data_IF_973816546337
#
_entry.id   IF_973816546337
#
_cell.length_a   1.000
_cell.length_b   1.000
_cell.length_c   1.000
_cell.angle_alpha   90.00
_cell.angle_beta   90.00
_cell.angle_gamma   90.00
#
_symmetry.space_group_name_H-M   'P 1'
#
loop_
_entity.id
_entity.type
_entity.pdbx_description
1 polymer ?
#
# COMPACT_ATOMS: atom_id res chain seq x y z
N UNK A 1 -4.99 -5.97 -49.98
CA UNK A 1 -4.80 -6.17 -51.77
C UNK A 1 -5.92 -7.26 -52.00
N UNK A 2 -7.14 -6.93 -52.68
CA UNK A 2 -7.85 -8.25 -52.83
C UNK A 2 -7.64 -9.09 -54.24
N UNK A 3 -8.01 -10.40 -53.83
CA UNK A 3 -8.01 -11.38 -54.48
C UNK A 3 -8.28 -11.34 -56.13
N UNK A 4 -8.90 -9.73 -56.42
CA UNK A 4 -9.20 -9.37 -57.43
C UNK A 4 -8.12 -8.34 -58.15
N UNK A 5 -7.66 -7.45 -57.46
CA UNK A 5 -6.33 -6.80 -57.87
C UNK A 5 -5.36 -7.90 -57.88
N UNK A 6 -5.07 -9.01 -57.61
CA UNK A 6 -3.91 -9.97 -57.63
C UNK A 6 -3.87 -10.42 -58.74
N UNK A 7 -5.44 -10.94 -59.20
CA UNK A 7 -5.90 -11.57 -60.36
C UNK A 7 -5.74 -10.30 -62.04
N UNK A 8 -5.85 -9.58 -61.38
CA UNK A 8 -5.66 -8.26 -62.69
C UNK A 8 -4.42 -7.99 -62.85
N UNK A 9 -3.35 -8.04 -61.64
CA UNK A 9 -1.72 -8.13 -61.71
C UNK A 9 -1.14 -8.92 -62.18
N UNK A 10 -1.58 -10.22 -62.52
CA UNK A 10 -1.47 -11.56 -63.24
C UNK A 10 -1.70 -11.66 -64.35
N UNK A 11 -2.52 -10.95 -65.16
CA UNK A 11 -3.50 -10.96 -66.40
C UNK A 11 -2.65 -10.00 -67.10
N UNK A 12 -2.30 -8.89 -66.10
CA UNK A 12 -1.33 -7.86 -67.10
C UNK A 12 -0.06 -8.45 -67.13
N UNK A 13 0.57 -9.18 -66.56
CA UNK A 13 1.78 -9.48 -66.30
C UNK A 13 2.07 -11.08 -67.40
N UNK A 14 0.90 -11.63 -67.70
CA UNK A 14 0.94 -12.85 -68.41
C UNK A 14 0.52 -11.96 -69.82
N UNK A 15 -0.18 -11.21 -69.83
CA UNK A 15 -0.12 -10.19 -71.35
C UNK A 15 1.02 -9.60 -71.99
N UNK A 16 2.06 -9.09 -70.74
CA UNK A 16 3.23 -8.19 -71.03
C UNK A 16 4.19 -9.54 -71.59
N UNK A 17 4.22 -10.53 -70.83
CA UNK A 17 4.70 -11.72 -71.41
C UNK A 17 4.96 -12.05 -72.41
N UNK A 18 3.41 -12.29 -73.23
CA UNK A 18 3.13 -12.69 -74.52
C UNK A 18 3.56 -11.54 -75.68
N UNK A 19 3.95 -10.11 -75.38
CA UNK A 19 4.02 -9.31 -76.17
C UNK A 19 5.57 -9.65 -76.32
N UNK A 20 6.45 -10.26 -76.11
CA UNK A 20 7.87 -10.40 -76.25
C UNK A 20 8.87 -9.59 -75.19
N UNK A 21 8.39 -8.92 -74.28
CA UNK A 21 8.75 -7.89 -72.60
C UNK A 21 8.89 -6.31 -73.36
N UNK A 22 8.25 -6.08 -74.42
CA UNK A 22 8.27 -4.55 -74.96
C UNK A 22 7.16 -3.86 -73.89
N UNK A 23 7.51 -2.95 -73.11
CA UNK A 23 6.89 -2.50 -72.03
C UNK A 23 6.64 -0.86 -72.37
N UNK A 24 5.17 -0.90 -72.53
CA UNK A 24 4.89 0.29 -73.13
C UNK A 24 4.48 1.44 -72.20
N UNK A 25 4.63 3.14 -72.20
CA UNK A 25 4.27 4.16 -71.52
C UNK A 25 2.90 4.00 -70.84
N UNK A 26 1.42 3.20 -71.71
CA UNK A 26 0.58 2.92 -71.21
C UNK A 26 0.32 1.30 -70.07
N UNK A 27 1.05 0.58 -70.33
CA UNK A 27 1.69 -0.55 -69.25
C UNK A 27 1.87 0.25 -67.92
N UNK A 28 2.69 1.33 -68.28
CA UNK A 28 3.45 1.90 -66.78
C UNK A 28 2.44 2.25 -66.58
N UNK A 29 1.36 3.13 -66.80
CA UNK A 29 0.51 4.21 -66.50
C UNK A 29 -0.86 2.98 -65.67
N UNK A 30 -1.30 1.68 -66.43
CA UNK A 30 -2.43 1.22 -66.26
C UNK A 30 -1.67 0.51 -64.46
N UNK A 31 -0.32 -0.29 -64.28
CA UNK A 31 0.02 -0.64 -63.16
C UNK A 31 0.10 0.58 -62.44
N UNK A 32 0.55 1.80 -62.50
CA UNK A 32 0.09 2.76 -61.41
C UNK A 32 -1.18 2.71 -60.91
N UNK A 33 -2.68 2.44 -61.89
CA UNK A 33 -3.37 2.89 -61.93
C UNK A 33 -3.95 1.58 -60.86
N UNK A 34 -3.82 0.23 -60.82
CA UNK A 34 -4.10 -0.93 -60.11
C UNK A 34 -3.39 -0.88 -58.64
N UNK A 35 -1.94 -0.05 -58.56
CA UNK A 35 -1.30 0.07 -57.38
C UNK A 35 -1.75 0.88 -56.93
N UNK A 36 -2.16 2.72 -57.21
CA UNK A 36 -2.96 3.32 -56.40
C UNK A 36 -4.42 3.03 -55.80
N UNK A 37 -5.27 2.24 -56.73
CA UNK A 37 -6.22 1.11 -56.14
C UNK A 37 -5.93 0.69 -55.31
N UNK A 38 -5.42 -0.31 -55.28
CA UNK A 38 -5.19 -1.09 -54.11
C UNK A 38 -4.18 -0.66 -52.88
N UNK A 39 -3.84 0.65 -53.31
CA UNK A 39 -3.43 1.32 -51.97
C UNK A 39 -4.30 2.61 -51.18
N UNK A 40 -5.20 2.82 -52.16
CA UNK A 40 -6.96 3.26 -51.70
C UNK A 40 -7.63 2.22 -51.07
N UNK A 41 -7.79 0.75 -51.60
CA UNK A 41 -8.50 -0.10 -50.94
C UNK A 41 -7.78 -0.45 -49.27
N UNK A 42 -6.67 -0.49 -49.20
CA UNK A 42 -5.93 -0.88 -47.57
C UNK A 42 -5.90 -0.16 -46.98
N UNK A 43 -5.65 1.52 -47.36
CA UNK A 43 -6.24 2.59 -46.53
C UNK A 43 -7.44 2.70 -46.25
N UNK A 44 -8.73 2.42 -46.73
CA UNK A 44 -9.77 2.47 -46.79
C UNK A 44 -9.94 1.21 -45.55
N UNK A 45 -9.73 0.16 -45.86
CA UNK A 45 -9.79 -1.14 -44.75
C UNK A 45 -8.77 -0.78 -43.33
N UNK A 46 -7.93 -0.33 -43.70
CA UNK A 46 -6.90 0.00 -41.91
C UNK A 46 -7.57 1.13 -41.45
N UNK A 47 -7.95 2.37 -42.14
CA UNK A 47 -8.39 3.58 -41.24
C UNK A 47 -9.28 3.07 -40.36
N UNK A 48 -10.35 2.27 -40.96
CA UNK A 48 -11.46 1.99 -39.94
C UNK A 48 -11.02 1.05 -38.43
N UNK A 49 -10.22 0.21 -38.87
CA UNK A 49 -9.92 -0.38 -37.81
C UNK A 49 -9.00 -0.09 -36.74
N UNK A 50 -7.94 0.75 -37.41
CA UNK A 50 -6.63 1.25 -36.54
C UNK A 50 -7.75 2.51 -35.59
N UNK A 51 -8.84 3.21 -36.32
CA UNK A 51 -9.53 4.36 -35.61
C UNK A 51 -10.32 3.90 -34.35
N UNK A 52 -10.88 2.40 -34.54
CA UNK A 52 -11.75 1.38 -33.75
C UNK A 52 -10.62 1.34 -32.45
N UNK A 53 -9.82 0.53 -33.16
CA UNK A 53 -8.20 0.10 -31.93
C UNK A 53 -7.86 1.23 -31.25
N UNK A 54 -8.03 2.29 -31.79
CA UNK A 54 -7.59 3.67 -31.04
C UNK A 54 -8.83 4.23 -29.92
N UNK A 55 -10.09 4.69 -30.52
CA UNK A 55 -11.09 4.48 -29.57
C UNK A 55 -11.27 3.29 -28.77
N UNK A 56 -10.86 2.73 -28.60
CA UNK A 56 -10.92 1.27 -27.97
C UNK A 56 -9.84 1.77 -26.18
N UNK A 57 -8.81 2.42 -26.88
CA UNK A 57 -7.63 2.42 -26.09
C UNK A 57 -8.15 4.07 -25.45
N UNK A 58 -8.41 4.85 -26.39
CA UNK A 58 -8.94 5.85 -25.35
C UNK A 58 -9.95 5.73 -24.28
N UNK A 59 -11.10 4.90 -24.60
CA UNK A 59 -12.14 4.58 -23.87
C UNK A 59 -11.81 4.17 -22.91
N UNK A 60 -10.54 2.75 -22.82
CA UNK A 60 -10.39 2.10 -21.34
C UNK A 60 -9.27 3.13 -20.29
N UNK A 61 -8.58 3.91 -21.33
CA UNK A 61 -7.74 4.97 -20.47
C UNK A 61 -8.83 6.36 -19.67
N UNK A 62 -9.69 6.50 -20.96
CA UNK A 62 -10.87 7.20 -19.64
C UNK A 62 -11.48 6.32 -18.33
N UNK A 63 -11.62 5.25 -18.68
CA UNK A 63 -12.37 4.36 -17.19
C UNK A 63 -11.57 4.30 -16.48
N UNK A 64 -9.91 4.20 -16.65
CA UNK A 64 -8.50 4.09 -15.77
C UNK A 64 -9.00 5.44 -15.06
N UNK A 65 -8.78 6.22 -15.62
CA UNK A 65 -8.59 7.81 -15.09
C UNK A 65 -10.00 7.70 -14.16
N UNK A 66 -11.29 7.09 -14.43
CA UNK A 66 -12.12 7.39 -13.46
C UNK A 66 -12.34 6.84 -12.40
N UNK A 67 -11.80 5.43 -12.68
CA UNK A 67 -11.14 4.10 -11.22
C UNK A 67 -10.04 5.18 -10.39
N UNK A 68 -9.04 5.97 -10.73
CA UNK A 68 -8.19 6.44 -10.22
C UNK A 68 -9.14 7.89 -9.37
N UNK A 69 -10.06 8.30 -10.35
CA UNK A 69 -10.65 9.08 -9.32
C UNK A 69 -11.27 8.80 -8.37
N UNK A 70 -12.02 7.43 -8.23
CA UNK A 70 -12.90 7.04 -7.55
C UNK A 70 -11.97 6.42 -6.31
N UNK A 71 -10.84 6.25 -6.42
CA UNK A 71 -9.87 6.13 -4.92
C UNK A 71 -9.89 7.14 -3.92
N UNK A 72 -9.91 8.60 -4.46
CA UNK A 72 -10.21 9.56 -3.58
C UNK A 72 -8.83 9.67 -3.03
N UNK A 73 -8.05 9.24 -3.59
CA UNK A 73 -6.29 9.16 -2.97
C UNK A 73 -6.16 10.86 -2.25
N UNK A 74 -6.47 11.72 -2.88
CA UNK A 74 -5.58 12.88 -2.58
C UNK A 74 -6.86 13.58 -1.06
N UNK A 75 -7.59 12.61 -0.92
CA UNK A 75 -8.61 12.84 0.77
C UNK A 75 -8.12 12.12 1.45
N UNK A 76 -7.84 10.47 1.14
CA UNK A 76 -6.91 10.10 2.00
C UNK A 76 -5.45 10.54 2.84
N UNK A 77 -4.82 11.05 1.84
CA UNK A 77 -3.67 11.54 1.94
C UNK A 77 -3.44 13.39 2.81
N UNK A 78 -4.74 14.07 2.16
CA UNK A 78 -4.91 14.98 3.07
C UNK A 78 -5.86 15.09 3.95
N UNK A 79 -6.58 14.13 4.76
CA UNK A 79 -7.36 14.72 5.45
C UNK A 79 -7.65 13.39 6.41
N UNK A 80 -8.00 11.92 5.82
CA UNK A 80 -7.83 10.60 6.40
C UNK A 80 -6.37 10.50 7.55
N UNK A 81 -5.79 9.88 6.63
CA UNK A 81 -4.60 9.02 7.29
C UNK A 81 -3.54 10.68 8.24
N UNK A 82 -3.66 11.45 7.76
CA UNK A 82 -3.24 12.88 9.23
C UNK A 82 -4.06 13.07 9.96
N UNK A 83 -5.73 12.61 9.88
CA UNK A 83 -6.30 12.08 10.48
C UNK A 83 -6.17 11.24 11.90
N UNK A 84 -5.70 10.26 11.33
CA UNK A 84 -5.79 8.57 12.06
C UNK A 84 -4.84 8.85 12.71
N UNK A 85 -3.43 9.47 12.96
CA UNK A 85 -2.29 10.52 12.94
C UNK A 85 -2.10 10.91 14.24
N UNK A 86 -2.90 12.27 14.16
CA UNK A 86 -3.81 12.60 15.52
C UNK A 86 -3.96 11.89 16.33
N UNK A 87 -4.94 11.10 16.22
CA UNK A 87 -5.58 10.07 17.27
C UNK A 87 -4.45 9.37 17.92
N UNK A 88 -3.50 8.57 17.09
CA UNK A 88 -2.46 8.06 17.48
C UNK A 88 -1.76 8.85 18.50
N UNK A 89 -1.43 10.05 18.36
CA UNK A 89 -0.99 11.47 18.93
C UNK A 89 -1.17 11.49 19.87
N UNK A 90 -2.68 11.73 20.32
CA UNK A 90 -3.22 12.04 21.32
C UNK A 90 -3.36 10.79 22.32
N UNK A 91 -3.71 9.47 21.78
CA UNK A 91 -3.70 8.01 22.48
C UNK A 91 -2.08 8.50 23.07
N UNK A 92 -1.10 8.53 22.41
CA UNK A 92 0.04 8.30 23.73
C UNK A 92 0.39 9.78 24.78
N UNK A 93 -0.38 10.62 24.41
CA UNK A 93 -0.41 11.76 25.15
C UNK A 93 -1.15 11.77 26.25
N UNK A 94 -2.62 11.38 26.28
CA UNK A 94 -3.65 10.64 27.53
C UNK A 94 -3.04 9.53 27.69
N UNK A 95 -1.93 8.28 27.57
CA UNK A 95 -1.25 7.41 27.74
C UNK A 95 -0.14 8.13 28.82
N UNK A 96 0.53 8.98 28.88
CA UNK A 96 1.61 9.25 29.52
C UNK A 96 1.17 10.25 30.39
N UNK A 97 -0.02 10.75 30.34
CA UNK A 97 -0.45 12.07 31.70
C UNK A 97 -1.15 11.22 32.35
N UNK A 98 -1.85 9.96 32.06
CA UNK A 98 -2.69 9.11 32.72
C UNK A 98 -1.33 8.15 33.72
N UNK A 99 -0.32 7.44 33.27
CA UNK A 99 0.92 7.26 33.86
C UNK A 99 1.22 8.12 35.00
N UNK A 100 1.72 9.03 34.32
CA UNK A 100 2.76 10.00 35.62
C UNK A 100 1.42 10.52 36.59
N UNK A 101 -0.07 10.81 36.53
CA UNK A 101 -0.99 10.75 37.79
C UNK A 101 -0.75 9.44 38.52
N UNK A 102 -0.83 8.01 38.32
CA UNK A 102 -0.34 6.95 38.45
C UNK A 102 0.74 6.84 39.27
N UNK A 103 1.60 7.08 38.70
CA UNK A 103 2.82 6.83 39.76
C UNK A 103 3.13 7.95 40.49
N UNK A 104 2.53 9.42 40.27
CA UNK A 104 2.67 9.92 41.34
C UNK A 104 2.39 9.72 42.61
N UNK A 105 0.56 9.38 42.25
CA UNK A 105 -0.18 8.91 43.17
C UNK A 105 0.48 7.64 44.49
N UNK A 106 1.04 7.05 43.45
CA UNK A 106 1.79 5.78 44.34
C UNK A 106 2.52 6.68 45.04
N UNK A 107 4.09 7.18 44.30
CA UNK A 107 4.99 7.84 45.07
C UNK A 107 4.49 8.25 46.78
N UNK A 108 3.28 9.22 46.47
CA UNK A 108 2.80 9.98 47.49
C UNK A 108 2.36 8.81 48.59
N UNK A 109 1.55 7.71 48.02
CA UNK A 109 1.38 6.78 49.34
C UNK A 109 2.75 6.20 49.85
N UNK A 110 3.60 6.08 49.27
CA UNK A 110 4.92 5.44 49.38
C UNK A 110 5.73 6.31 51.00
N UNK A 111 4.92 7.58 50.29
CA UNK A 111 5.67 8.81 51.41
C UNK A 111 4.75 9.19 52.29
N UNK A 112 3.53 8.66 52.47
CA UNK A 112 2.23 8.86 53.36
C UNK A 112 3.21 8.50 54.95
N UNK A 113 2.36 9.23 56.17
CA UNK A 113 2.30 9.26 57.18
C UNK A 113 1.61 8.50 57.94
N UNK A 114 2.37 7.11 58.71
CA UNK A 114 1.82 5.90 59.08
C UNK A 114 1.52 6.35 60.38
N UNK A 115 2.05 7.39 61.04
CA UNK A 115 1.62 7.07 62.52
C UNK A 115 -0.13 8.02 63.03
N UNK A 116 -0.31 7.79 62.23
CA UNK A 116 -2.06 8.22 62.39
C UNK A 116 -2.84 7.02 61.47
N UNK A 117 -3.63 6.05 61.53
CA UNK A 117 -3.60 4.94 61.30
C UNK A 117 -5.15 5.44 60.56
N UNK A 118 -5.80 6.51 61.23
CA UNK A 118 -6.92 7.23 60.42
C UNK A 118 -6.53 7.87 59.16
N UNK A 119 -5.65 8.99 59.70
CA UNK A 119 -5.65 10.03 58.23
C UNK A 119 -4.72 9.17 57.59
N UNK A 120 -4.06 7.90 57.56
CA UNK A 120 -2.92 7.26 56.58
C UNK A 120 -4.50 6.48 56.03
N UNK A 121 -5.33 5.95 56.03
CA UNK A 121 -6.29 5.27 55.57
C UNK A 121 -7.04 6.32 54.53
N UNK A 122 -7.64 7.18 54.78
CA UNK A 122 -8.49 7.95 54.21
C UNK A 122 -7.53 8.98 53.30
N UNK A 123 -6.03 8.79 53.77
CA UNK A 123 -5.43 9.40 52.26
C UNK A 123 -5.17 8.50 50.97
N UNK A 124 -4.86 7.19 51.66
CA UNK A 124 -4.28 5.98 50.53
C UNK A 124 -5.78 5.83 50.06
N UNK A 125 -7.28 5.95 50.57
CA UNK A 125 -8.16 5.95 50.12
C UNK A 125 -8.60 6.81 49.03
N UNK A 126 -7.99 8.11 49.36
CA UNK A 126 -8.13 9.35 48.21
C UNK A 126 -7.34 9.14 46.71
N UNK A 127 -5.94 8.63 47.50
CA UNK A 127 -4.80 8.44 46.33
C UNK A 127 -5.03 7.26 45.09
N UNK A 128 -5.94 6.32 46.11
CA UNK A 128 -6.97 5.16 44.89
C UNK A 128 -7.57 5.23 44.43
N UNK A 129 -8.83 6.46 44.38
CA UNK A 129 -9.65 6.74 43.97
C UNK A 129 -9.04 7.78 42.54
N UNK A 130 -7.85 8.52 42.74
CA UNK A 130 -6.94 9.31 41.90
C UNK A 130 -6.20 8.05 40.94
N UNK A 131 -6.05 7.21 41.27
CA UNK A 131 -5.49 6.19 40.34
C UNK A 131 -6.33 5.54 39.49
N UNK A 132 -7.83 5.12 40.09
CA UNK A 132 -9.02 4.56 39.27
C UNK A 132 -9.41 5.84 38.49
N UNK A 133 -9.42 6.81 38.93
CA UNK A 133 -9.99 8.05 37.42
C UNK A 133 -8.88 7.96 36.76
N UNK A 134 -7.77 8.17 37.09
CA UNK A 134 -6.77 8.74 35.78
C UNK A 134 -6.63 6.99 34.89
N UNK A 135 -7.13 6.10 35.18
CA UNK A 135 -7.46 4.40 34.49
C UNK A 135 -8.58 5.00 33.40
N UNK A 136 -9.45 5.55 34.24
CA UNK A 136 -10.39 5.53 32.38
C UNK A 136 -9.45 5.95 31.21
N UNK A 137 -8.70 6.39 31.36
CA UNK A 137 -7.32 6.99 29.75
C UNK A 137 -8.18 5.65 29.02
N UNK A 138 -8.00 4.07 29.62
CA UNK A 138 -8.17 3.28 28.68
C UNK A 138 -9.46 3.42 27.83
N UNK A 139 -10.87 4.29 28.35
CA UNK A 139 -11.78 4.10 27.36
C UNK A 139 -11.41 4.88 26.25
N UNK A 140 -10.93 6.06 26.95
CA UNK A 140 -10.25 7.33 25.19
C UNK A 140 -9.66 6.86 24.30
N UNK A 141 -8.70 5.98 25.45
CA UNK A 141 -7.86 5.44 24.16
C UNK A 141 -8.59 4.20 23.37
N UNK A 142 -8.88 3.09 23.53
CA UNK A 142 -10.18 2.47 23.25
C UNK A 142 -11.08 3.12 21.91
N UNK A 143 -11.61 4.08 22.30
CA UNK A 143 -12.49 4.70 21.56
C UNK A 143 -11.44 5.43 20.40
N UNK A 144 -10.39 5.84 20.54
CA UNK A 144 -9.54 6.70 19.52
C UNK A 144 -8.53 5.89 19.00
N UNK A 145 -8.46 4.27 19.08
CA UNK A 145 -7.86 3.31 18.35
C UNK A 145 -8.73 3.24 17.33
N UNK A 146 -10.22 2.75 18.01
CA UNK A 146 -11.48 2.42 17.25
C UNK A 146 -11.72 3.49 15.63
N UNK A 147 -11.24 4.44 15.63
CA UNK A 147 -11.56 5.58 14.56
C UNK A 147 -10.09 5.25 13.85
N UNK A 148 -8.93 5.41 14.34
CA UNK A 148 -8.24 4.71 13.90
C UNK A 148 -8.29 3.42 12.66
N UNK A 149 -8.31 2.63 13.33
CA UNK A 149 -8.79 1.07 12.72
C UNK A 149 -10.18 1.54 11.56
N UNK A 150 -11.17 2.18 12.11
CA UNK A 150 -11.85 2.70 11.07
C UNK A 150 -11.49 3.51 9.96
N UNK A 151 -10.62 4.42 9.34
CA UNK A 151 -9.70 4.83 9.16
C UNK A 151 -9.23 3.77 8.17
N UNK A 152 -8.32 2.85 8.44
CA UNK A 152 -7.56 2.39 8.09
C UNK A 152 -8.65 1.17 7.27
N UNK A 153 -9.23 0.63 7.60
CA UNK A 153 -10.18 -0.11 7.16
C UNK A 153 -11.21 0.10 5.62
N UNK A 154 -11.34 1.34 6.39
CA UNK A 154 -12.20 2.50 4.59
C UNK A 154 -10.99 2.53 3.64
N UNK A 155 -9.21 2.58 4.20
CA UNK A 155 -8.39 2.98 3.22
C UNK A 155 -8.40 1.89 2.58
N UNK A 156 -8.23 0.11 3.06
CA UNK A 156 -8.30 -0.86 2.79
C UNK A 156 -9.18 -1.21 1.53
N UNK A 157 -10.52 -0.95 1.96
CA UNK A 157 -11.57 -1.65 0.91
C UNK A 157 -11.49 -0.73 -0.44
N UNK A 158 -10.61 1.15 0.23
CA UNK A 158 -10.89 1.61 -1.46
C UNK A 158 -9.67 0.65 -2.27
N UNK A 159 -8.12 0.43 -1.37
CA UNK A 159 -6.83 0.03 -2.43
C UNK A 159 -7.31 -0.99 -2.92
N UNK A 160 -8.33 -2.37 -2.39
CA UNK A 160 -8.47 -3.66 -2.80
C UNK A 160 -9.57 -3.50 -4.01
N UNK A 161 -10.47 -2.11 -3.75
CA UNK A 161 -11.25 -2.26 -4.78
C UNK A 161 -10.31 -1.76 -6.34
N UNK A 162 -9.65 -1.05 -6.16
CA UNK A 162 -9.36 -0.15 -7.01
C UNK A 162 -8.41 -1.28 -7.85
N UNK A 163 -7.59 -2.05 -7.04
CA UNK A 163 -6.52 -3.30 -7.66
C UNK A 163 -7.55 -4.18 -8.24
N UNK A 164 -8.49 -5.07 -7.67
CA UNK A 164 -9.64 -5.54 -8.91
C UNK A 164 -10.18 -5.05 -9.95
N UNK A 165 -10.45 -3.65 -9.99
CA UNK A 165 -10.59 -2.62 -11.37
C UNK A 165 -9.70 -2.94 -12.13
N UNK A 166 -8.40 -2.27 -11.81
CA UNK A 166 -7.36 -2.65 -12.80
C UNK A 166 -6.82 -3.66 -12.90
N UNK A 167 -7.54 -4.78 -12.54
CA UNK A 167 -6.91 -5.88 -13.15
C UNK A 167 -5.41 -6.49 -13.45
N UNK A 168 -4.98 -5.79 -12.66
CA UNK A 168 -3.35 -5.65 -12.79
C UNK A 168 -2.81 -7.45 -12.45
N UNK A 169 -2.34 -8.07 -13.00
CA UNK A 169 -1.75 -9.43 -13.43
C UNK A 169 -0.72 -9.21 -12.05
N UNK A 170 -0.86 -10.48 -11.12
CA UNK A 170 -0.52 -10.58 -9.78
C UNK A 170 1.14 -10.31 -10.00
N UNK A 171 1.87 -10.92 -10.97
CA UNK A 171 2.96 -10.63 -11.22
C UNK A 171 3.55 -9.25 -11.99
N UNK A 172 2.62 -8.15 -12.05
CA UNK A 172 2.95 -6.83 -11.90
C UNK A 172 2.53 -6.33 -10.51
N UNK A 173 2.73 -6.42 -9.84
CA UNK A 173 2.36 -6.62 -8.62
C UNK A 173 3.49 -6.69 -7.60
N UNK A 174 4.48 -5.95 -8.45
CA UNK A 174 5.92 -5.22 -7.80
C UNK A 174 5.70 -5.31 -6.37
N UNK A 175 5.91 -6.51 -5.74
CA UNK A 175 6.22 -5.77 -4.16
C UNK A 175 7.65 -4.98 -4.22
N UNK A 176 7.47 -3.73 -3.78
CA UNK A 176 8.05 -2.50 -3.80
C UNK A 176 9.32 -3.63 -2.67
N UNK A 177 10.48 -3.58 -3.52
CA UNK A 177 11.87 -4.32 -3.07
C UNK A 177 12.46 -3.62 -1.39
N UNK A 178 11.85 -3.99 -0.26
CA UNK A 178 12.06 -3.00 1.18
C UNK A 178 13.43 -2.21 0.83
N UNK A 179 13.74 -1.44 0.98
CA UNK A 179 14.83 -0.52 0.51
C UNK A 179 15.93 -0.94 2.13
N UNK A 180 16.96 -0.86 1.97
CA UNK A 180 17.69 -0.81 2.56
C UNK A 180 18.16 -0.19 3.97
N UNK A 181 17.28 1.22 3.99
CA UNK A 181 16.99 1.65 4.95
C UNK A 181 15.45 1.19 6.03
N UNK A 182 14.56 0.72 4.94
CA UNK A 182 13.45 0.28 5.41
C UNK A 182 13.96 -0.98 6.70
N UNK A 183 14.76 -1.81 6.15
CA UNK A 183 15.25 -3.19 6.80
C UNK A 183 16.12 -2.46 8.28
N UNK A 184 17.12 -1.29 8.03
CA UNK A 184 17.63 -1.20 8.91
C UNK A 184 16.63 -0.79 9.90
N UNK A 185 15.64 -0.12 9.84
CA UNK A 185 14.13 0.79 10.60
C UNK A 185 13.84 -0.40 11.57
N UNK A 186 13.47 -1.20 10.49
CA UNK A 186 13.11 -2.54 11.07
C UNK A 186 14.03 -3.51 12.34
N UNK A 187 14.95 -3.43 11.63
CA UNK A 187 15.79 -3.96 12.95
C UNK A 187 16.09 -3.34 14.16
N UNK A 188 15.63 -2.04 14.11
CA UNK A 188 16.06 -1.00 15.09
C UNK A 188 15.01 -1.37 16.17
N UNK A 189 14.02 -1.57 15.66
CA UNK A 189 12.73 -1.43 16.39
C UNK A 189 12.35 -3.20 16.76
N UNK A 190 13.28 -3.98 16.78
CA UNK A 190 13.25 -5.78 17.11
C UNK A 190 13.06 -5.08 19.01
N UNK A 191 13.21 -4.08 19.67
CA UNK A 191 12.99 -4.53 20.95
C UNK A 191 12.15 -3.23 21.79
N UNK A 192 10.56 -3.55 20.90
CA UNK A 192 9.84 -3.15 21.83
C UNK A 192 9.42 -3.88 22.66
N UNK A 193 8.56 -3.94 23.63
CA UNK A 193 7.35 -5.04 24.56
C UNK A 193 7.00 -6.12 24.20
N UNK A 194 7.46 -7.68 23.89
CA UNK A 194 6.87 -8.01 23.64
C UNK A 194 5.27 -8.72 23.58
N UNK A 195 4.75 -9.17 22.90
CA UNK A 195 3.51 -10.04 22.99
C UNK A 195 3.55 -11.28 24.15
N UNK A 196 2.34 -11.60 24.62
CA UNK A 196 2.47 -12.18 25.94
C UNK A 196 2.62 -13.35 24.99
N UNK A 197 3.59 -14.28 25.75
CA UNK A 197 4.66 -15.44 25.22
C UNK A 197 5.64 -15.28 24.05
N UNK A 198 5.62 -14.31 23.55
CA UNK A 198 6.62 -13.98 22.44
C UNK A 198 7.86 -13.66 23.00
N UNK A 199 8.12 -13.54 24.60
CA UNK A 199 9.04 -12.91 25.51
C UNK A 199 10.08 -14.19 25.31
N UNK A 200 11.26 -13.46 25.53
CA UNK A 200 12.27 -14.37 26.05
C UNK A 200 12.23 -14.66 27.18
N UNK A 201 12.12 -16.08 27.69
CA UNK A 201 11.73 -16.60 28.94
C UNK A 201 12.42 -16.70 29.89
N UNK A 202 11.86 -16.59 31.02
CA UNK A 202 13.38 -16.50 32.43
C UNK A 202 13.84 -17.48 32.23
N UNK A 203 13.75 -18.79 31.74
CA UNK A 203 14.45 -20.15 31.54
C UNK A 203 15.25 -19.71 30.49
N UNK A 204 15.43 -19.35 29.37
CA UNK A 204 16.13 -19.04 28.52
C UNK A 204 17.42 -17.93 28.96
N UNK A 205 16.97 -17.05 29.51
CA UNK A 205 17.89 -15.87 29.91
C UNK A 205 18.40 -16.65 31.42
N UNK A 206 18.12 -17.07 32.13
CA UNK A 206 18.85 -18.02 33.21
C UNK A 206 19.57 -19.07 32.32
N UNK A 207 19.64 -19.80 31.42
CA UNK A 207 20.26 -20.34 30.74
C UNK A 207 21.73 -19.93 29.41
N UNK A 208 21.11 -18.43 29.18
CA UNK A 208 21.99 -17.94 28.50
C UNK A 208 23.35 -16.78 29.72
N UNK A 209 22.58 -16.65 31.30
CA UNK A 209 23.56 -16.22 32.09
C UNK A 209 24.20 -16.86 33.31
N UNK A 210 23.34 -18.60 32.93
CA UNK A 210 24.06 -19.16 34.44
C UNK A 210 25.47 -19.60 33.73
N UNK A 211 26.28 -19.81 33.00
CA UNK A 211 27.76 -19.38 32.91
C UNK A 211 28.12 -18.25 33.43
N UNK A 212 27.49 -17.37 33.05
CA UNK A 212 28.44 -16.08 34.00
C UNK A 212 28.02 -15.50 35.53
N UNK A 213 26.77 -16.44 35.66
CA UNK A 213 26.98 -15.25 36.80
C UNK A 213 27.98 -16.98 38.28
N UNK A 214 28.15 -18.42 37.26
CA UNK A 214 28.97 -19.62 38.46
C UNK A 214 30.56 -18.46 38.04
N UNK A 215 31.06 -17.97 36.98
CA UNK A 215 32.33 -17.13 36.84
C UNK A 215 32.40 -15.92 37.79
N UNK A 216 31.08 -14.99 37.73
CA UNK A 216 31.13 -14.11 38.65
C UNK A 216 31.02 -14.53 40.42
N UNK A 217 30.46 -15.83 41.00
CA UNK A 217 30.39 -16.37 42.32
C UNK A 217 32.11 -16.36 42.62
N UNK A 218 33.13 -17.12 41.53
CA UNK A 218 34.65 -17.22 41.62
C UNK A 218 35.46 -16.15 41.99
N UNK A 219 34.80 -14.83 41.46
CA UNK A 219 35.38 -13.69 41.74
C UNK A 219 35.22 -12.95 43.25
N UNK A 220 34.27 -13.53 44.12
CA UNK A 220 33.79 -13.61 45.45
C UNK A 220 33.98 -14.31 46.54
N UNK A 221 34.60 -15.27 46.61
CA UNK A 221 35.47 -16.60 46.85
C UNK A 221 37.11 -16.32 46.94
#
# INVERSE_FOLDING_TARGET
MTKENVARIVEFLEENRKRGGAVSLTDVMQLAEIMSGSMQDYLSAIQPAVTEELRNIASEISRMKEEISQLRAKDMTASKIPAAGRELDAIVEATEEATNTIMEAAEEIMCADITNPAAYQEFVSGKMIAIFEACTFQDITGQRISKVVTTLNYIDERVSTFIEQLRIPEELAAVADETTEDRRRRDLLLHGPQLNGEGVSQTDIDALLGDAQADIDKLFD
#
